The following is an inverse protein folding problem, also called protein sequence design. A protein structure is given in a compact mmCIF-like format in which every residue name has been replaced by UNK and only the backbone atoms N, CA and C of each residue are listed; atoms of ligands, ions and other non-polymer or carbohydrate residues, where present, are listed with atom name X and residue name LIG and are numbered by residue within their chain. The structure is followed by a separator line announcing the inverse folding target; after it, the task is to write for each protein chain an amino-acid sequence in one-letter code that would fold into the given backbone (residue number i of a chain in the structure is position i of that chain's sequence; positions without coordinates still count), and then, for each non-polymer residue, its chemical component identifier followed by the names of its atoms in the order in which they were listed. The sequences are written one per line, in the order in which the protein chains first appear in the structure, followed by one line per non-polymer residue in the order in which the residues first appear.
data_IF_454431548719
#
_entry.id   IF_454431548719
#
_cell.length_a   1.000
_cell.length_b   1.000
_cell.length_c   1.000
_cell.angle_alpha   90.00
_cell.angle_beta   90.00
_cell.angle_gamma   90.00
#
_symmetry.space_group_name_H-M   'P 1'
#
loop_
_entity.id
_entity.type
_entity.pdbx_description
1 polymer ?
#
# COMPACT_ATOMS: atom_id res chain seq x y z
N UNK A 1 11.00 -9.49 37.58
CA UNK A 1 9.96 -8.47 36.87
C UNK A 1 10.12 -6.97 36.57
N UNK A 2 10.81 -7.09 35.27
CA UNK A 2 11.18 -5.74 35.14
C UNK A 2 10.24 -4.87 34.19
N UNK A 3 9.28 -4.05 34.84
CA UNK A 3 8.18 -3.65 33.50
C UNK A 3 8.91 -2.57 32.90
N UNK A 4 9.51 -2.94 31.33
CA UNK A 4 10.26 -1.85 30.80
C UNK A 4 9.06 -0.62 30.37
N UNK A 5 8.86 0.10 31.23
CA UNK A 5 7.88 1.57 30.68
C UNK A 5 8.41 1.80 29.35
N UNK A 6 6.89 1.38 28.81
CA UNK A 6 7.11 2.02 27.19
C UNK A 6 7.39 3.69 27.23
N UNK A 7 8.57 4.27 26.86
CA UNK A 7 8.58 5.98 26.72
C UNK A 7 7.72 6.43 26.12
N UNK A 8 7.26 7.20 26.40
CA UNK A 8 6.33 8.04 26.36
C UNK A 8 6.71 9.04 24.32
N UNK A 9 8.23 8.48 24.04
CA UNK A 9 7.99 8.99 22.90
C UNK A 9 7.49 8.48 21.92
N UNK A 10 7.24 7.15 22.59
CA UNK A 10 7.60 5.54 21.18
C UNK A 10 5.80 5.72 20.62
N UNK A 11 5.35 6.47 20.86
CA UNK A 11 3.61 6.80 20.98
C UNK A 11 3.16 7.76 20.07
N UNK A 12 4.47 8.91 19.67
CA UNK A 12 4.28 10.30 19.19
C UNK A 12 4.28 10.50 17.87
N UNK A 13 2.80 10.12 16.95
CA UNK A 13 2.70 10.70 15.36
C UNK A 13 3.89 11.66 15.62
N UNK A 14 4.53 11.26 14.11
CA UNK A 14 6.09 12.06 12.99
C UNK A 14 4.61 13.36 13.03
N UNK A 15 5.55 14.43 13.23
CA UNK A 15 4.70 15.30 11.89
C UNK A 15 4.82 15.93 10.93
N UNK A 16 6.27 15.10 10.11
CA UNK A 16 5.89 14.36 8.81
C UNK A 16 4.73 13.49 8.42
N UNK A 17 4.27 12.73 9.09
CA UNK A 17 3.28 11.51 8.41
C UNK A 17 2.12 12.90 8.73
N UNK A 18 2.03 13.45 9.84
CA UNK A 18 0.90 14.49 10.25
C UNK A 18 0.44 15.41 8.80
N UNK A 19 1.56 16.02 8.37
CA UNK A 19 2.26 16.80 7.20
C UNK A 19 1.28 15.98 5.61
N UNK A 20 1.53 14.79 5.40
CA UNK A 20 1.35 14.23 4.23
C UNK A 20 -0.15 13.58 4.40
N UNK A 21 -0.54 13.50 6.10
CA UNK A 21 -2.31 13.31 5.91
C UNK A 21 -3.06 14.56 5.91
N UNK A 22 -2.18 15.83 6.21
CA UNK A 22 -3.01 16.83 6.09
C UNK A 22 -2.95 17.18 4.55
N UNK A 23 -1.74 17.32 3.91
CA UNK A 23 -1.81 17.79 2.31
C UNK A 23 -2.62 16.31 1.84
N UNK A 24 -2.92 14.95 2.37
CA UNK A 24 -4.02 14.04 1.57
C UNK A 24 -5.30 14.96 1.52
N UNK A 25 -5.73 14.96 2.82
CA UNK A 25 -7.08 15.59 3.32
C UNK A 25 -7.37 16.48 3.11
N UNK A 26 -7.11 17.81 2.61
CA UNK A 26 -7.00 19.03 1.58
C UNK A 26 -6.94 18.72 0.38
N UNK A 27 -5.77 18.19 -0.43
CA UNK A 27 -5.98 17.87 -1.65
C UNK A 27 -7.24 16.93 -2.21
N UNK A 28 -7.49 15.93 -1.73
CA UNK A 28 -8.87 15.26 -1.32
C UNK A 28 -10.00 15.48 -1.16
N UNK A 29 -10.34 16.59 -0.44
CA UNK A 29 -11.46 17.93 -0.40
C UNK A 29 -11.19 18.72 -1.72
N UNK A 30 -10.20 19.53 -2.32
CA UNK A 30 -10.50 19.76 -3.10
C UNK A 30 -10.51 19.20 -4.34
N UNK A 31 -10.69 18.17 -4.75
CA UNK A 31 -11.06 17.19 -5.60
C UNK A 31 -12.44 16.98 -5.58
N UNK A 32 -12.72 16.66 -4.44
CA UNK A 32 -14.19 16.32 -4.37
C UNK A 32 -14.65 17.43 -4.11
N UNK A 33 -14.72 19.48 -4.04
CA UNK A 33 -15.38 20.08 -4.09
C UNK A 33 -15.13 20.88 -5.34
N UNK A 34 -14.35 20.03 -6.14
CA UNK A 34 -13.84 20.99 -7.68
C UNK A 34 -13.40 22.17 -7.61
N UNK A 35 -12.69 22.53 -6.34
CA UNK A 35 -12.15 23.76 -5.49
C UNK A 35 -10.41 23.72 -6.67
N UNK A 36 -10.20 23.09 -7.28
CA UNK A 36 -8.59 23.02 -7.48
C UNK A 36 -8.52 23.72 -9.17
N UNK A 37 -8.00 24.58 -8.64
CA UNK A 37 -7.74 25.29 -10.51
C UNK A 37 -6.89 24.09 -11.04
N UNK A 38 -5.98 23.03 -10.45
CA UNK A 38 -5.46 22.36 -11.51
C UNK A 38 -5.81 20.95 -11.04
N UNK A 39 -7.20 20.16 -11.37
CA UNK A 39 -7.24 18.88 -10.83
C UNK A 39 -6.30 18.14 -11.12
N UNK A 40 -5.31 18.01 -11.83
CA UNK A 40 -4.42 16.81 -11.94
C UNK A 40 -3.59 16.99 -10.65
N UNK A 41 -2.87 18.02 -10.67
CA UNK A 41 -1.93 17.70 -9.36
C UNK A 41 -3.17 17.93 -7.84
N UNK A 42 -3.88 17.86 -7.88
CA UNK A 42 -4.86 17.76 -7.13
C UNK A 42 -4.84 16.10 -6.50
N UNK A 43 -5.33 15.37 -7.70
CA UNK A 43 -5.43 13.87 -7.63
C UNK A 43 -4.11 13.48 -7.45
N UNK A 44 -2.76 13.60 -7.82
CA UNK A 44 -1.44 13.34 -7.81
C UNK A 44 -0.97 13.05 -6.31
N UNK A 45 -1.38 14.60 -5.57
CA UNK A 45 -1.23 14.35 -3.88
C UNK A 45 -1.90 14.03 -3.43
N UNK A 46 -3.37 14.09 -3.66
CA UNK A 46 -4.58 13.18 -2.55
C UNK A 46 -4.22 11.62 -3.12
N UNK A 47 -3.54 11.26 -4.20
CA UNK A 47 -3.66 9.40 -4.62
C UNK A 47 -2.31 9.45 -3.62
N UNK A 48 -1.32 9.58 -3.85
CA UNK A 48 0.13 9.61 -3.73
C UNK A 48 0.13 9.96 -2.53
N UNK A 49 -0.40 11.01 -1.28
CA UNK A 49 -0.35 10.52 0.14
C UNK A 49 -1.02 9.42 0.42
N UNK A 50 -2.15 9.51 0.01
CA UNK A 50 -3.43 8.70 0.71
C UNK A 50 -2.24 6.75 0.26
N UNK A 51 -1.60 6.79 -0.20
CA UNK A 51 -0.82 5.25 -0.75
C UNK A 51 0.12 5.51 0.16
N UNK A 52 1.08 6.62 0.37
CA UNK A 52 2.21 6.59 1.99
C UNK A 52 1.56 6.63 3.17
N UNK A 53 0.08 6.92 3.49
CA UNK A 53 -0.45 6.50 4.35
C UNK A 53 -0.62 5.21 4.33
N UNK A 54 -1.26 4.63 3.51
CA UNK A 54 -1.54 3.26 3.56
C UNK A 54 -0.01 2.55 3.86
N UNK A 55 0.77 2.73 3.62
CA UNK A 55 1.88 2.46 3.96
C UNK A 55 2.72 1.87 5.17
N UNK A 56 2.61 3.72 5.43
CA UNK A 56 2.87 3.74 6.84
C UNK A 56 2.10 2.98 7.79
N UNK A 57 0.59 3.07 7.38
CA UNK A 57 -0.31 2.03 8.56
C UNK A 57 -0.17 0.70 8.13
N UNK A 58 0.27 -0.04 7.38
CA UNK A 58 0.77 -1.36 6.96
C UNK A 58 2.00 -1.19 8.06
N UNK A 59 2.89 -0.90 8.11
CA UNK A 59 4.64 -0.85 8.81
C UNK A 59 4.00 -0.66 9.92
N UNK A 60 3.38 0.35 10.50
CA UNK A 60 2.85 0.32 11.65
C UNK A 60 1.96 -0.84 12.27
N UNK A 61 1.26 -1.41 11.57
CA UNK A 61 0.58 -2.76 12.09
C UNK A 61 1.34 -4.18 12.27
N UNK A 62 2.49 -4.10 11.28
CA UNK A 62 3.53 -5.37 11.45
C UNK A 62 4.37 -4.68 12.94
N UNK A 63 4.49 -3.74 13.24
CA UNK A 63 5.69 -3.47 14.36
C UNK A 63 4.35 -3.36 15.76
N UNK A 64 3.09 -2.90 15.62
CA UNK A 64 1.99 -3.15 16.64
C UNK A 64 2.08 -4.31 16.99
N UNK A 65 1.98 -5.46 15.72
CA UNK A 65 1.55 -6.96 16.31
C UNK A 65 2.36 -7.62 17.02
N UNK A 66 3.92 -6.91 16.22
CA UNK A 66 4.94 -7.64 16.86
C UNK A 66 5.30 -7.53 18.12
N UNK A 67 5.08 -5.91 18.69
CA UNK A 67 5.06 -5.56 20.07
C UNK A 67 3.68 -6.48 21.12
N UNK A 68 2.68 -6.80 20.69
CA UNK A 68 1.97 -7.40 21.30
C UNK A 68 2.36 -9.13 21.88
N UNK A 69 3.03 -9.42 20.62
CA UNK A 69 3.44 -10.74 20.33
C UNK A 69 5.31 -11.08 21.33
N UNK A 70 5.12 -9.87 21.19
CA UNK A 70 6.18 -10.27 23.05
C UNK A 70 7.94 -9.46 22.31
N UNK A 71 7.94 -8.81 21.09
CA UNK A 71 9.17 -7.59 20.51
C UNK A 71 9.05 -6.77 20.63
N UNK A 72 9.72 -6.63 22.41
CA UNK A 72 10.37 -5.24 23.00
C UNK A 72 11.25 -4.02 22.13
N UNK A 73 11.96 -4.92 20.60
CA UNK A 73 12.99 -4.14 20.16
C UNK A 73 12.06 -3.16 19.48
N UNK A 74 11.24 -3.17 18.90
CA UNK A 74 10.45 -2.37 18.15
C UNK A 74 10.33 -1.03 18.59
N UNK A 75 9.84 -0.76 19.81
CA UNK A 75 9.69 0.25 19.93
C UNK A 75 10.93 1.01 19.99
N UNK A 76 11.93 0.86 20.08
CA UNK A 76 13.89 1.32 20.11
C UNK A 76 13.89 1.54 18.92
N UNK A 77 13.30 0.76 17.65
CA UNK A 77 13.65 1.08 15.74
C UNK A 77 12.83 2.15 16.01
N UNK A 78 11.35 2.72 16.37
CA UNK A 78 10.95 3.93 15.88
C UNK A 78 10.24 3.73 14.38
N UNK A 79 9.97 2.35 14.86
CA UNK A 79 8.45 2.68 13.79
C UNK A 79 7.18 2.57 14.05
N UNK A 80 7.10 2.35 15.37
CA UNK A 80 5.21 3.23 16.03
C UNK A 80 5.42 4.77 15.84
N UNK A 81 6.35 5.40 15.07
CA UNK A 81 6.08 6.82 14.68
C UNK A 81 5.29 7.18 13.92
N UNK A 82 5.00 6.29 12.60
CA UNK A 82 4.69 6.61 11.60
C UNK A 82 5.24 7.15 10.53
N UNK A 83 6.92 7.27 10.72
CA UNK A 83 7.84 8.39 10.07
C UNK A 83 7.93 7.37 8.79
N UNK A 84 7.60 7.36 7.26
CA UNK A 84 8.13 7.12 6.40
C UNK A 84 9.52 7.05 6.18
N UNK A 85 10.32 8.04 6.59
CA UNK A 85 11.42 8.42 6.51
C UNK A 85 12.39 7.38 7.46
N UNK A 86 11.92 6.67 8.33
CA UNK A 86 12.23 5.74 9.22
C UNK A 86 12.48 4.31 8.55
N UNK A 87 11.71 3.68 7.89
CA UNK A 87 11.60 2.64 7.53
C UNK A 87 12.77 1.87 6.64
N UNK A 88 13.61 1.11 6.95
CA UNK A 88 15.10 0.72 6.74
C UNK A 88 15.07 0.31 5.28
N UNK A 89 14.33 0.01 4.42
CA UNK A 89 14.47 0.23 3.59
C UNK A 89 12.87 1.13 2.14
N UNK A 90 13.48 2.31 2.75
CA UNK A 90 12.28 3.41 2.15
C UNK A 90 12.52 3.41 0.30
N UNK A 91 13.33 3.18 -0.44
CA UNK A 91 14.06 3.06 -1.25
C UNK A 91 13.36 2.18 -1.89
N UNK A 92 13.53 1.07 -2.14
CA UNK A 92 13.01 -0.02 -2.19
C UNK A 92 11.14 -0.27 -2.15
N UNK A 93 10.89 0.25 -1.00
CA UNK A 93 9.76 0.38 -0.35
C UNK A 93 8.57 1.20 -0.97
N UNK A 94 8.95 2.35 -1.43
CA UNK A 94 8.39 3.96 -1.28
C UNK A 94 8.85 4.72 -2.71
N UNK A 95 10.09 4.18 -3.18
CA UNK A 95 10.24 5.05 -4.04
C UNK A 95 10.47 4.24 -5.68
N UNK A 96 10.55 2.90 -5.14
CA UNK A 96 10.05 2.06 -6.68
C UNK A 96 9.13 2.11 -7.07
N UNK A 97 7.90 1.76 -6.37
CA UNK A 97 6.57 1.65 -6.35
C UNK A 97 5.85 3.25 -7.31
N UNK A 98 6.47 3.83 -6.36
CA UNK A 98 5.76 5.29 -6.61
C UNK A 98 6.63 5.80 -8.16
N UNK A 99 7.69 5.21 -8.50
CA UNK A 99 8.43 5.50 -9.89
C UNK A 99 7.60 4.62 -10.78
N UNK A 100 7.45 3.35 -10.87
CA UNK A 100 6.61 2.99 -11.54
C UNK A 100 4.97 3.15 -11.80
N UNK A 101 4.81 3.88 -10.51
CA UNK A 101 3.31 4.11 -10.51
C UNK A 101 3.60 5.76 -11.84
N UNK A 102 4.56 6.71 -11.72
CA UNK A 102 4.38 7.45 -12.15
C UNK A 102 4.80 7.25 -13.86
N UNK A 103 5.76 6.36 -14.29
CA UNK A 103 6.25 5.61 -15.42
C UNK A 103 5.44 4.95 -16.16
N UNK A 104 4.27 4.21 -15.26
CA UNK A 104 3.55 3.41 -16.68
C UNK A 104 2.13 2.74 -15.70
N UNK A 105 1.85 3.11 -14.74
CA UNK A 105 0.65 2.54 -14.13
C UNK A 105 0.65 1.32 -13.76
N UNK A 106 1.84 0.66 -13.10
CA UNK A 106 1.58 -0.52 -12.76
C UNK A 106 1.82 0.21 -10.81
N UNK A 107 0.35 0.03 -10.35
CA UNK A 107 0.37 0.63 -8.58
C UNK A 107 1.55 -0.89 -7.85
N UNK A 108 2.12 -0.55 -7.34
CA UNK A 108 3.44 -1.83 -6.54
C UNK A 108 3.04 -1.54 -5.07
N UNK A 109 3.75 -2.88 -4.19
CA UNK A 109 3.76 -2.66 -2.98
C UNK A 109 5.34 -2.16 -2.44
N UNK A 110 5.29 -1.63 -1.30
CA UNK A 110 6.65 -1.09 -0.69
C UNK A 110 7.28 -2.45 -0.70
N UNK A 111 8.63 -2.78 -0.80
CA UNK A 111 9.09 -3.59 0.20
C UNK A 111 9.18 -3.62 2.01
N UNK A 112 9.65 -5.16 1.86
CA UNK A 112 9.56 -5.49 3.19
C UNK A 112 10.27 -4.35 4.72
N UNK A 113 10.00 -4.47 5.76
CA UNK A 113 10.70 -4.05 7.03
C UNK A 113 10.80 -5.54 7.82
N UNK A 114 12.32 -5.38 8.13
CA UNK A 114 13.36 -5.96 8.09
C UNK A 114 12.64 -6.21 9.91
N UNK A 115 11.69 -7.15 10.58
CA UNK A 115 11.40 -7.83 12.18
C UNK A 115 12.66 -8.99 12.44
N UNK A 116 12.90 -8.60 13.69
CA UNK A 116 14.15 -9.43 14.24
C UNK A 116 12.99 -10.49 15.09
N UNK A 117 12.59 -11.30 13.89
CA UNK A 117 11.88 -12.98 14.61
C UNK A 117 12.56 -13.82 15.69
N UNK A 118 14.00 -13.24 15.98
CA UNK A 118 14.57 -14.40 17.05
C UNK A 118 14.16 -14.12 18.39
N UNK A 119 13.24 -13.04 18.58
CA UNK A 119 12.36 -12.90 19.85
C UNK A 119 11.11 -13.13 20.08
N UNK A 120 10.68 -13.67 19.34
CA UNK A 120 9.02 -14.00 19.30
C UNK A 120 8.50 -15.73 19.04
N UNK A 121 7.70 -16.29 20.31
CA UNK A 121 7.58 -17.43 20.47
C UNK A 121 6.33 -18.19 19.80
N UNK A 122 6.67 -18.54 19.18
CA UNK A 122 5.08 -19.33 18.47
C UNK A 122 5.42 -19.38 16.60
N UNK A 123 5.24 -20.20 16.01
CA UNK A 123 4.73 -20.16 14.79
C UNK A 123 3.65 -19.06 13.96
N UNK A 124 2.48 -19.40 14.62
CA UNK A 124 1.45 -18.65 14.91
C UNK A 124 1.52 -17.55 14.78
N UNK A 125 2.29 -16.74 16.14
CA UNK A 125 2.48 -15.38 15.71
C UNK A 125 3.43 -14.53 15.02
N UNK A 126 4.31 -15.55 14.58
CA UNK A 126 5.33 -14.79 13.23
C UNK A 126 4.43 -15.12 12.02
N UNK A 127 3.34 -15.62 12.32
CA UNK A 127 2.45 -15.70 10.95
C UNK A 127 1.63 -14.41 10.62
N UNK A 128 0.66 -14.21 12.30
CA UNK A 128 -0.34 -13.00 12.69
C UNK A 128 1.02 -11.86 12.53
N UNK A 129 2.29 -11.47 12.56
CA UNK A 129 2.84 -10.00 12.73
C UNK A 129 3.12 -10.54 10.86
N UNK A 130 3.61 -11.29 10.44
CA UNK A 130 3.56 -11.15 8.69
C UNK A 130 2.22 -10.83 8.00
N UNK A 131 1.14 -11.48 8.55
CA UNK A 131 0.01 -11.19 8.01
C UNK A 131 -1.04 -9.60 8.37
N UNK A 132 -0.10 -9.02 9.38
CA UNK A 132 -1.05 -7.96 9.75
C UNK A 132 -0.56 -6.29 8.78
N UNK A 133 0.59 -6.17 8.44
CA UNK A 133 0.41 -5.22 7.29
C UNK A 133 0.06 -5.84 6.54
N UNK A 134 -0.51 -6.54 5.35
CA UNK A 134 -1.27 -7.05 4.35
C UNK A 134 -2.34 -7.27 4.25
N UNK A 135 -3.34 -7.23 6.06
CA UNK A 135 -4.46 -7.06 6.05
C UNK A 135 -4.71 -5.53 6.18
N UNK A 136 -3.97 -4.60 6.52
CA UNK A 136 -3.88 -3.31 6.77
C UNK A 136 -4.55 -2.64 5.36
N UNK A 137 -3.84 -3.04 4.05
CA UNK A 137 -3.62 -2.59 2.68
C UNK A 137 -4.71 -3.19 2.54
N UNK A 138 -5.81 -4.40 2.78
CA UNK A 138 -7.03 -5.34 2.16
C UNK A 138 -8.08 -4.25 2.90
N UNK A 139 -7.59 -3.83 4.36
CA UNK A 139 -8.38 -2.65 5.18
C UNK A 139 -8.86 -1.55 4.19
N UNK A 140 -7.50 -0.90 3.82
CA UNK A 140 -7.64 0.07 3.18
C UNK A 140 -8.01 0.02 1.72
N UNK A 141 -7.99 -1.25 0.96
CA UNK A 141 -8.38 -1.53 -0.50
C UNK A 141 -10.09 -1.22 -0.01
N UNK A 142 -10.58 -1.72 1.04
CA UNK A 142 -11.92 -1.78 1.56
C UNK A 142 -12.73 -0.66 1.53
N UNK A 143 -12.02 0.31 2.30
CA UNK A 143 -12.31 1.71 2.62
C UNK A 143 -12.21 2.53 1.14
N UNK A 144 -11.60 2.69 0.61
CA UNK A 144 -11.20 2.83 -1.27
C UNK A 144 -12.54 2.53 -1.94
N UNK A 145 -12.95 1.44 -2.13
CA UNK A 145 -14.02 0.54 -2.49
C UNK A 145 -15.51 0.78 -2.14
N UNK A 146 -15.15 0.78 -1.07
CA UNK A 146 -16.89 1.12 -0.17
C UNK A 146 -17.50 2.08 -1.08
N UNK A 147 -17.11 3.42 -1.35
CA UNK A 147 -18.39 4.28 -1.63
C UNK A 147 -19.16 3.70 -3.39
N UNK A 148 -18.07 2.41 -4.09
CA UNK A 148 -18.35 2.12 -5.01
C UNK A 148 -19.71 1.55 -5.05
N UNK A 149 -19.97 0.55 -3.99
CA UNK A 149 -20.53 -0.62 -3.85
C UNK A 149 -22.19 -0.10 -2.99
N UNK A 150 -21.55 1.07 -2.26
CA UNK A 150 -22.46 1.36 -1.49
C UNK A 150 -23.17 2.56 -2.48
N UNK A 151 -23.23 3.08 -3.52
CA UNK A 151 -23.38 3.65 -4.09
C UNK A 151 -23.60 5.40 -3.62
N UNK A 152 -22.26 5.96 -2.76
CA UNK A 152 -22.32 6.50 -2.11
C UNK A 152 -21.47 7.81 -2.94
N UNK A 153 -21.27 7.64 -4.09
CA UNK A 153 -20.48 8.30 -5.08
C UNK A 153 -22.04 9.27 -6.06
N UNK A 154 -23.05 8.94 -5.77
CA UNK A 154 -24.16 9.83 -6.33
C UNK A 154 -23.68 11.35 -6.32
N UNK A 155 -23.33 12.40 -7.37
CA UNK A 155 -23.63 13.74 -6.67
C UNK A 155 -22.00 14.13 -6.60
N UNK A 156 -21.39 13.53 -6.33
CA UNK A 156 -19.66 13.52 -6.30
C UNK A 156 -19.22 13.81 -7.92
N UNK A 157 -18.04 14.66 -7.65
CA UNK A 157 -17.56 15.25 -8.95
C UNK A 157 -16.67 13.84 -9.90
N UNK A 158 -17.21 13.94 -10.85
CA UNK A 158 -16.74 13.14 -11.58
C UNK A 158 -14.86 12.59 -11.25
N UNK A 159 -14.01 13.47 -11.23
CA UNK A 159 -12.74 13.63 -10.81
C UNK A 159 -12.49 13.12 -9.80
N UNK A 160 -13.71 13.18 -8.93
CA UNK A 160 -13.17 12.19 -7.34
C UNK A 160 -13.21 11.27 -7.49
N UNK A 161 -14.28 10.52 -7.94
CA UNK A 161 -15.03 9.27 -8.11
C UNK A 161 -13.54 8.73 -8.81
N UNK A 162 -12.88 9.04 -10.32
CA UNK A 162 -11.88 8.66 -10.56
C UNK A 162 -10.67 8.41 -10.01
N UNK A 163 -10.37 9.92 -9.38
CA UNK A 163 -9.12 9.52 -8.48
C UNK A 163 -9.24 8.68 -7.38
N UNK A 164 -10.54 8.45 -6.70
CA UNK A 164 -10.59 6.92 -5.61
C UNK A 164 -10.46 5.78 -6.50
N UNK A 165 -10.67 5.58 -7.63
CA UNK A 165 -10.78 4.46 -8.08
C UNK A 165 -9.47 3.80 -8.59
N UNK A 166 -8.30 4.82 -8.96
CA UNK A 166 -7.41 4.72 -9.16
C UNK A 166 -6.76 4.35 -7.70
N UNK A 167 -7.24 5.37 -6.98
CA UNK A 167 -6.60 4.91 -5.48
C UNK A 167 -7.13 3.19 -4.90
N UNK A 168 -8.09 2.77 -5.65
CA UNK A 168 -8.09 1.49 -5.06
C UNK A 168 -7.55 0.77 -6.03
N UNK A 169 -7.59 0.91 -6.86
CA UNK A 169 -6.24 0.38 -8.14
C UNK A 169 -5.04 -0.25 -7.14
N UNK A 170 -4.81 0.86 -7.19
CA UNK A 170 -3.34 0.87 -6.29
C UNK A 170 -3.08 0.12 -4.99
N UNK A 171 -4.22 0.09 -4.19
CA UNK A 171 -4.18 -0.53 -3.04
C UNK A 171 -4.60 -2.02 -2.99
N UNK A 172 -5.62 -2.35 -4.16
CA UNK A 172 -5.48 -3.33 -4.04
C UNK A 172 -4.47 -4.35 -4.80
N UNK A 173 -3.94 -3.43 -5.69
CA UNK A 173 -2.52 -4.11 -6.33
C UNK A 173 -1.48 -4.66 -5.20
N UNK A 174 -1.84 -3.61 -4.33
CA UNK A 174 -0.76 -3.67 -3.04
C UNK A 174 -0.90 -4.86 -2.07
N UNK A 175 -1.89 -4.97 -1.85
CA UNK A 175 -2.70 -6.14 -1.15
C UNK A 175 -2.33 -7.60 -1.61
N UNK A 176 -2.53 -7.60 -2.88
CA UNK A 176 -2.34 -9.11 -4.00
C UNK A 176 -0.72 -9.41 -3.79
N UNK A 177 -0.07 -8.48 -4.09
CA UNK A 177 1.57 -8.87 -4.36
C UNK A 177 1.88 -8.73 -2.81
N UNK A 178 1.16 -8.01 -1.08
CA UNK A 178 2.17 -8.40 -0.33
C UNK A 178 1.61 -9.85 0.09
N UNK A 179 0.49 -10.51 -0.41
CA UNK A 179 0.21 -12.06 -0.17
C UNK A 179 0.64 -12.55 -1.04
N UNK A 180 1.64 -12.26 -1.91
CA UNK A 180 2.28 -13.71 -2.73
C UNK A 180 3.14 -13.92 -1.73
N UNK A 181 3.45 -15.56 -2.14
CA UNK A 181 4.39 -16.31 -1.10
C UNK A 181 5.87 -16.21 -1.30
N UNK A 182 6.14 -14.74 -2.17
CA UNK A 182 7.48 -14.54 -2.60
C UNK A 182 8.52 -14.09 -1.59
N UNK A 183 9.67 -14.72 -1.51
CA UNK A 183 10.67 -14.73 -0.38
C UNK A 183 11.15 -12.84 -0.36
N UNK A 184 11.16 -12.60 1.01
CA UNK A 184 11.24 -11.02 0.77
C UNK A 184 9.88 -10.22 0.25
N UNK A 185 8.43 -10.94 0.53
CA UNK A 185 7.40 -10.14 0.64
C UNK A 185 6.65 -11.00 1.64
N UNK A 186 5.51 -10.09 2.78
CA UNK A 186 5.10 -10.33 3.80
C UNK A 186 4.58 -11.97 3.43
N UNK A 187 3.55 -11.88 2.33
CA UNK A 187 3.29 -13.36 2.18
C UNK A 187 4.18 -14.35 2.33
N UNK A 188 5.52 -14.12 1.88
CA UNK A 188 6.27 -15.50 2.45
C UNK A 188 6.35 -15.18 3.98
N UNK A 189 6.89 -14.46 4.49
CA UNK A 189 7.07 -14.36 6.21
C UNK A 189 5.34 -15.25 7.07
N UNK A 190 4.20 -15.11 6.19
CA UNK A 190 2.94 -16.14 6.72
C UNK A 190 3.05 -17.33 6.67
N UNK A 191 3.98 -17.77 5.85
CA UNK A 191 4.24 -19.13 5.51
C UNK A 191 5.40 -19.76 6.07
N UNK A 192 6.56 -18.96 6.19
CA UNK A 192 8.19 -19.32 6.66
C UNK A 192 8.02 -19.87 7.71
N UNK A 193 7.29 -19.82 8.56
CA UNK A 193 7.05 -20.51 9.91
C UNK A 193 6.77 -21.70 9.73
N UNK A 194 6.14 -22.26 8.92
CA UNK A 194 5.76 -23.36 8.84
C UNK A 194 6.76 -24.52 7.74
N UNK A 195 7.73 -23.87 6.76
CA UNK A 195 8.71 -24.59 6.27
C UNK A 195 9.21 -24.97 7.20
N UNK A 196 10.26 -26.43 6.30
CA UNK A 196 11.03 -26.80 6.91
C UNK A 196 12.63 -25.68 7.16
N UNK A 197 13.29 -26.06 8.04
CA UNK A 197 14.79 -25.20 8.44
C UNK A 197 15.72 -25.73 7.15
N UNK A 198 15.78 -26.44 6.49
CA UNK A 198 16.36 -26.49 5.52
C UNK A 198 16.03 -25.77 3.95
N UNK A 199 14.78 -25.55 3.81
CA UNK A 199 14.61 -24.90 3.01
C UNK A 199 14.40 -23.92 3.42
N UNK A 200 13.73 -22.78 4.53
CA UNK A 200 14.27 -21.22 4.66
C UNK A 200 15.66 -21.41 4.53
N UNK A 201 16.66 -21.62 5.05
CA UNK A 201 18.58 -21.83 4.44
C UNK A 201 18.77 -21.54 3.16
N UNK A 202 17.83 -22.20 2.12
CA UNK A 202 18.19 -22.30 1.11
C UNK A 202 17.27 -20.67 0.35
N UNK A 203 15.96 -20.70 1.16
CA UNK A 203 15.54 -19.62 0.13
C UNK A 203 15.75 -18.03 0.57
N UNK A 204 16.51 -18.26 1.78
CA UNK A 204 17.29 -16.59 2.53
C UNK A 204 17.98 -15.96 1.91
N UNK A 205 18.93 -16.17 1.07
CA UNK A 205 19.67 -15.55 0.01
C UNK A 205 18.87 -15.00 -0.55
N UNK A 206 18.05 -15.51 -1.41
CA UNK A 206 16.93 -14.70 -2.31
C UNK A 206 15.62 -13.70 -1.68
N UNK A 207 15.49 -13.80 -0.29
CA UNK A 207 15.05 -12.35 0.02
C UNK A 207 15.32 -11.23 -0.61
N UNK A 208 16.53 -10.49 -0.52
CA UNK A 208 16.29 -9.30 -1.03
C UNK A 208 16.09 -9.09 -2.48
N UNK A 209 15.93 -10.21 -3.26
CA UNK A 209 15.51 -10.38 -5.01
C UNK A 209 14.49 -11.02 -4.95
N UNK A 210 13.26 -10.85 -4.19
CA UNK A 210 12.14 -11.56 -4.22
C UNK A 210 11.12 -10.51 -4.85
N UNK A 211 10.85 -9.10 -4.54
CA UNK A 211 10.56 -7.92 -4.79
C UNK A 211 11.11 -7.81 -6.67
N UNK A 212 12.24 -7.87 -6.97
CA UNK A 212 13.01 -7.81 -8.22
C UNK A 212 12.25 -8.79 -8.87
N UNK A 213 12.32 -10.15 -8.79
CA UNK A 213 11.81 -11.11 -9.54
C UNK A 213 10.43 -11.07 -9.76
N UNK A 214 9.61 -10.70 -8.60
CA UNK A 214 8.08 -9.96 -9.31
C UNK A 214 7.95 -9.33 -10.36
N UNK A 215 9.02 -8.24 -10.12
CA UNK A 215 9.26 -7.16 -11.32
C UNK A 215 9.58 -7.83 -12.61
N UNK A 216 10.64 -8.47 -12.49
CA UNK A 216 10.96 -9.46 -14.15
C UNK A 216 9.48 -10.28 -14.42
N UNK A 217 8.75 -11.01 -13.50
CA UNK A 217 8.02 -11.95 -14.20
C UNK A 217 6.28 -11.08 -14.42
N UNK A 218 6.55 -9.88 -14.33
CA UNK A 218 5.06 -9.17 -14.37
C UNK A 218 5.79 -8.23 -15.30
N UNK A 219 7.21 -8.40 -16.28
CA UNK A 219 7.38 -7.89 -17.37
C UNK A 219 6.90 -8.60 -18.36
N UNK A 220 6.59 -9.91 -18.23
CA UNK A 220 6.21 -10.69 -19.22
C UNK A 220 4.96 -10.63 -19.78
N UNK A 221 4.56 -10.28 -20.73
CA UNK A 221 2.74 -9.25 -21.50
C UNK A 221 2.09 -10.43 -20.76
N UNK A 222 2.09 -11.94 -21.23
CA UNK A 222 0.84 -12.47 -20.87
C UNK A 222 0.61 -12.90 -19.43
N UNK A 223 1.80 -13.01 -18.21
CA UNK A 223 1.32 -12.70 -16.83
C UNK A 223 0.73 -11.23 -16.58
N UNK A 224 1.47 -10.45 -17.07
CA UNK A 224 1.18 -9.10 -16.88
C UNK A 224 -0.53 -8.71 -16.88
N UNK A 225 -0.93 -9.37 -18.40
CA UNK A 225 -2.42 -9.69 -18.44
C UNK A 225 -3.22 -10.09 -17.92
N UNK A 226 -2.75 -11.36 -17.08
CA UNK A 226 -3.44 -12.59 -16.27
C UNK A 226 -3.31 -11.48 -15.08
N UNK A 227 -2.38 -10.95 -14.62
CA UNK A 227 -2.11 -10.10 -13.60
C UNK A 227 -3.70 -9.25 -13.03
N UNK A 228 -3.55 -8.04 -14.21
CA UNK A 228 -4.26 -6.98 -14.15
C UNK A 228 -5.59 -7.24 -14.56
N UNK A 229 -5.84 -7.95 -15.11
CA UNK A 229 -7.10 -8.90 -15.46
C UNK A 229 -7.91 -9.39 -14.32
N UNK A 230 -7.08 -9.88 -13.06
CA UNK A 230 -7.39 -10.80 -11.77
C UNK A 230 -8.00 -9.18 -11.12
N UNK A 231 -7.38 -8.18 -11.09
CA UNK A 231 -7.26 -6.88 -10.36
C UNK A 231 -8.33 -6.53 -10.92
N UNK A 232 -8.67 -6.10 -11.99
CA UNK A 232 -10.22 -5.62 -12.89
C UNK A 232 -11.37 -6.27 -12.38
N UNK A 233 -11.01 -7.56 -12.22
CA UNK A 233 -12.20 -8.53 -11.84
C UNK A 233 -12.50 -7.92 -10.60
N UNK A 234 -11.32 -8.31 -9.60
CA UNK A 234 -12.14 -7.74 -8.18
C UNK A 234 -12.61 -6.75 -7.70
N UNK A 235 -12.07 -5.47 -8.77
CA UNK A 235 -12.19 -4.29 -8.82
C UNK A 235 -13.82 -4.06 -9.38
N UNK A 236 -14.00 -4.59 -10.33
CA UNK A 236 -15.20 -4.88 -11.02
C UNK A 236 -16.74 -5.52 -10.12
N UNK A 237 -15.86 -6.94 -8.93
CA UNK A 237 -17.18 -7.07 -8.37
C UNK A 237 -17.29 -6.37 -7.49
N UNK A 238 -16.42 -5.36 -7.06
CA UNK A 238 -16.35 -4.12 -5.56
C UNK A 238 -17.37 -2.56 -6.56
N UNK A 239 -17.45 -3.29 -7.68
CA UNK A 239 -18.11 -1.44 -7.96
C UNK A 239 -17.29 -0.65 -8.89
N UNK A 240 -15.77 -0.74 -9.01
CA UNK A 240 -15.17 0.23 -9.57
C UNK A 240 -14.97 -0.44 -10.60
N UNK A 241 -14.76 0.47 -11.92
CA UNK A 241 -14.89 -0.15 -13.46
C UNK A 241 -13.53 0.36 -13.88
N UNK A 242 -12.86 -0.33 -14.96
CA UNK A 242 -11.69 -0.44 -15.60
C UNK A 242 -11.80 1.85 -16.20
N UNK A 243 -12.86 2.00 -16.66
CA UNK A 243 -12.86 3.44 -17.21
C UNK A 243 -12.77 4.26 -15.50
N UNK A 244 -13.48 4.13 -14.35
CA UNK A 244 -12.85 4.82 -12.98
C UNK A 244 -11.93 4.81 -12.98
N UNK A 245 -10.98 3.73 -13.08
CA UNK A 245 -9.33 3.61 -13.05
C UNK A 245 -8.75 4.44 -13.97
N UNK A 246 -9.16 4.23 -15.35
CA UNK A 246 -8.20 4.60 -16.51
C UNK A 246 -8.14 6.60 -16.29
N UNK A 247 -9.14 6.75 -16.19
CA UNK A 247 -9.39 8.20 -15.81
C UNK A 247 -8.97 8.85 -14.39
N UNK A 248 -8.52 7.97 -13.82
CA UNK A 248 -8.36 8.31 -12.57
C UNK A 248 -6.44 8.50 -12.70
N UNK A 249 -6.26 7.39 -13.25
CA UNK A 249 -4.58 7.13 -14.14
C UNK A 249 -3.81 8.82 -14.65
N UNK A 250 -5.07 9.27 -15.74
CA UNK A 250 -4.71 9.97 -16.41
C UNK A 250 -4.52 11.31 -15.85
N UNK A 251 -5.44 11.43 -14.95
CA UNK A 251 -5.56 12.61 -14.03
C UNK A 251 -4.28 12.69 -13.44
N UNK A 252 -3.57 11.38 -12.78
CA UNK A 252 -2.63 11.44 -11.69
C UNK A 252 -1.40 12.02 -12.56
N UNK A 253 -1.56 11.46 -14.32
CA UNK A 253 -0.48 11.82 -14.72
C UNK A 253 -0.40 13.70 -15.20
N UNK A 254 -0.98 14.02 -14.71
CA UNK A 254 -0.66 16.14 -14.64
C UNK A 254 0.30 16.26 -15.45
N UNK A 255 1.23 16.09 -15.76
CA UNK A 255 2.59 16.40 -16.88
C UNK A 255 2.54 16.10 -18.06
N UNK A 256 1.37 15.17 -18.10
CA UNK A 256 1.43 14.52 -19.64
C UNK A 256 0.27 15.50 -20.29
N UNK A 257 -0.50 16.64 -19.34
CA UNK A 257 -1.58 17.14 -19.84
C UNK A 257 -2.94 16.98 -19.11
N UNK A 258 -3.77 18.08 -19.61
CA UNK A 258 -5.27 18.20 -18.63
C UNK A 258 -6.02 16.85 -19.44
N UNK A 259 -6.78 16.08 -18.91
CA UNK A 259 -7.26 14.96 -19.73
C UNK A 259 -8.93 15.53 -19.86
N UNK A 260 -8.95 15.37 -21.32
CA UNK A 260 -10.73 15.45 -21.92
C UNK A 260 -11.23 14.51 -21.80
N UNK A 261 -12.41 14.39 -21.01
CA UNK A 261 -13.20 13.01 -20.40
C UNK A 261 -14.10 13.17 -21.90
N UNK A 262 -14.38 12.22 -22.74
CA UNK A 262 -15.02 12.41 -23.62
C UNK A 262 -16.36 11.91 -23.36
N UNK A 263 -17.21 13.46 -23.90
CA UNK A 263 -18.82 13.63 -23.67
C UNK A 263 -19.33 11.96 -24.54
N UNK A 264 -19.60 11.31 -23.48
CA UNK A 264 -20.95 10.07 -23.83
C UNK A 264 -21.75 10.62 -24.01
N UNK A 265 -22.23 10.99 -25.19
CA UNK A 265 -23.93 11.60 -25.28
C UNK A 265 -24.47 10.30 -25.40
N UNK A 266 -25.13 10.47 -24.63
CA UNK A 266 -26.42 9.24 -24.83
C UNK A 266 -27.28 8.99 -25.60
#
# INVERSE_FOLDING_TARGET
MTTAATRRSDRRISPVFLGIAAVTAVTGWAVWTDFAAQPGIAVFLFVTGAWIVSLCLHEYAHARTALHSGDISIGAKGYLTLNPLKYTHALLSIVLPVIFVIMGGIGLPGGAVFIERGRIRGRWRHSLISAAGPLTNVLFAVVCTAPFWLDALNGVPDTFRYALGFLALLQVTAAILNFLPVPGLDGYGVIEPWLSHSFRRQVEPFAPFGLLAVFGILWIPGVNEVFFDAIHAILRSLGVTEWDTYWGQEFYRFWQGTPEIPVVTQ
#
